data_IF_445315325231
#
_entry.id   IF_445315325231
#
_cell.length_a   1.000
_cell.length_b   1.000
_cell.length_c   1.000
_cell.angle_alpha   90.00
_cell.angle_beta   90.00
_cell.angle_gamma   90.00
#
_symmetry.space_group_name_H-M   'P 1'
#
loop_
_entity.id
_entity.type
_entity.pdbx_description
1 polymer ?
#
# COMPACT_ATOMS: atom_id res chain seq x y z
N UNK A 1 16.95 25.39 -3.62
CA UNK A 1 17.63 25.66 -4.86
C UNK A 1 17.26 27.17 -4.98
N UNK A 2 16.71 27.83 -5.01
CA UNK A 2 16.63 29.28 -5.07
C UNK A 2 17.50 30.50 -4.44
N UNK A 3 17.50 30.48 -3.86
CA UNK A 3 18.87 30.95 -2.84
C UNK A 3 20.29 30.58 -3.50
N UNK A 4 20.62 29.51 -4.50
CA UNK A 4 21.67 29.13 -4.99
C UNK A 4 21.67 29.96 -6.64
N UNK A 5 20.19 29.57 -7.10
CA UNK A 5 20.29 29.86 -8.30
C UNK A 5 20.35 31.73 -8.25
N UNK A 6 19.60 32.39 -7.15
CA UNK A 6 20.21 33.62 -7.12
C UNK A 6 21.37 34.24 -7.18
N UNK A 7 22.11 33.62 -6.62
CA UNK A 7 23.65 33.78 -6.46
C UNK A 7 24.65 33.39 -7.77
N UNK A 8 23.72 32.94 -8.68
CA UNK A 8 23.80 33.01 -10.25
C UNK A 8 24.72 31.42 -10.46
N UNK A 9 24.39 30.48 -9.60
CA UNK A 9 24.42 29.11 -10.03
C UNK A 9 23.72 28.28 -10.80
N UNK A 10 24.30 27.45 -11.73
CA UNK A 10 23.06 26.49 -12.96
C UNK A 10 23.61 24.96 -11.40
N UNK A 11 22.18 24.67 -11.51
CA UNK A 11 21.93 23.50 -10.63
C UNK A 11 21.49 22.43 -12.10
N UNK A 12 21.76 21.24 -12.09
CA UNK A 12 21.54 20.19 -12.42
C UNK A 12 20.79 18.82 -11.49
N UNK A 13 20.23 18.80 -11.66
CA UNK A 13 19.41 17.22 -10.46
C UNK A 13 18.75 16.40 -11.20
N UNK A 14 18.72 15.10 -10.98
CA UNK A 14 18.19 14.28 -11.06
C UNK A 14 16.72 14.07 -10.16
N UNK A 15 15.05 13.84 -10.69
CA UNK A 15 14.10 12.94 -9.45
C UNK A 15 13.56 12.79 -11.03
N UNK A 16 12.30 11.97 -9.63
CA UNK A 16 11.25 11.10 -10.74
C UNK A 16 10.14 11.88 -10.05
N UNK A 17 10.16 12.65 -9.41
CA UNK A 17 8.91 13.30 -8.65
C UNK A 17 8.35 14.46 -9.46
N UNK A 18 7.51 14.41 -10.18
CA UNK A 18 6.95 15.60 -11.18
C UNK A 18 6.45 17.05 -10.86
N UNK A 19 6.26 17.07 -9.37
CA UNK A 19 6.04 18.11 -8.54
C UNK A 19 7.32 18.62 -8.38
N UNK A 20 8.25 17.77 -7.71
CA UNK A 20 10.06 18.71 -7.87
C UNK A 20 10.43 18.92 -8.71
N UNK A 21 10.38 18.49 -10.10
CA UNK A 21 10.65 18.95 -11.36
C UNK A 21 9.95 20.35 -11.61
N UNK A 22 8.80 20.25 -11.67
CA UNK A 22 7.79 21.36 -12.13
C UNK A 22 7.91 22.88 -11.52
N UNK A 23 8.47 22.44 -9.57
CA UNK A 23 8.43 23.76 -8.67
C UNK A 23 9.85 24.31 -9.07
N UNK A 24 10.68 23.18 -9.13
CA UNK A 24 12.31 24.12 -9.02
C UNK A 24 13.19 23.98 -10.52
N UNK A 25 12.64 23.57 -11.41
CA UNK A 25 13.76 23.10 -12.44
C UNK A 25 12.80 24.62 -13.45
N UNK A 26 13.95 25.12 -14.16
CA UNK A 26 13.78 26.00 -15.34
C UNK A 26 13.08 25.01 -16.72
N UNK A 27 14.17 23.93 -16.71
CA UNK A 27 13.81 22.97 -18.39
C UNK A 27 14.39 21.74 -17.19
N UNK A 28 12.98 21.11 -17.88
CA UNK A 28 13.12 19.32 -17.92
C UNK A 28 13.86 18.69 -19.15
N UNK A 29 14.29 17.55 -18.58
CA UNK A 29 15.02 16.80 -20.01
C UNK A 29 14.47 15.35 -19.25
N UNK A 30 13.81 14.75 -19.92
CA UNK A 30 13.35 13.43 -19.64
C UNK A 30 14.01 12.29 -20.49
N UNK A 31 14.68 11.37 -19.77
CA UNK A 31 15.24 10.27 -20.24
C UNK A 31 14.46 9.28 -19.62
N UNK A 32 14.43 8.23 -20.78
CA UNK A 32 13.98 6.66 -20.51
C UNK A 32 14.54 5.71 -21.67
N UNK A 33 14.60 4.83 -20.87
CA UNK A 33 15.27 3.29 -21.68
C UNK A 33 17.13 3.57 -21.81
N UNK A 34 17.56 5.14 -21.60
CA UNK A 34 19.09 5.64 -21.68
C UNK A 34 18.86 6.63 -22.80
N UNK A 35 17.92 6.68 -23.37
CA UNK A 35 17.24 8.03 -24.08
C UNK A 35 16.87 9.18 -23.78
N UNK A 36 16.98 10.20 -24.38
CA UNK A 36 16.57 11.70 -24.06
C UNK A 36 15.47 11.95 -25.22
N UNK A 37 13.95 11.42 -24.32
CA UNK A 37 12.62 11.59 -25.08
C UNK A 37 11.75 12.50 -25.29
N UNK A 38 12.55 13.86 -24.95
CA UNK A 38 12.02 15.32 -24.68
C UNK A 38 12.55 16.08 -23.78
N UNK A 39 12.64 17.37 -24.30
CA UNK A 39 12.81 18.50 -23.11
C UNK A 39 11.85 19.83 -23.43
N UNK A 40 11.43 19.97 -22.16
CA UNK A 40 10.62 20.63 -21.88
C UNK A 40 10.50 22.24 -21.02
N UNK A 41 9.92 23.22 -21.07
CA UNK A 41 10.31 24.44 -19.86
C UNK A 41 9.18 24.33 -19.23
N UNK A 42 9.12 24.81 -18.20
CA UNK A 42 8.47 24.01 -16.69
C UNK A 42 6.99 25.08 -16.48
N UNK A 43 7.59 26.40 -17.64
CA UNK A 43 6.47 27.26 -17.75
C UNK A 43 5.36 27.16 -18.40
N UNK A 44 5.70 26.36 -19.81
CA UNK A 44 4.76 25.76 -20.79
C UNK A 44 4.63 24.50 -20.44
N UNK A 45 5.09 23.58 -19.78
CA UNK A 45 4.38 22.14 -19.27
C UNK A 45 3.26 21.63 -18.17
N UNK A 46 2.76 20.10 -18.50
CA UNK A 46 1.89 20.22 -17.63
C UNK A 46 2.41 18.92 -16.65
N UNK A 47 1.66 18.69 -15.38
CA UNK A 47 2.27 17.28 -15.19
C UNK A 47 2.12 16.30 -15.89
N UNK A 48 0.70 16.06 -16.63
CA UNK A 48 0.40 15.06 -17.19
C UNK A 48 1.42 14.88 -18.57
N UNK A 49 1.94 16.04 -19.04
CA UNK A 49 2.72 16.05 -20.14
C UNK A 49 3.87 14.94 -20.50
N UNK A 50 4.46 16.04 -18.98
CA UNK A 50 5.93 15.13 -18.40
C UNK A 50 5.71 13.66 -17.99
N UNK A 51 4.46 13.52 -17.30
CA UNK A 51 4.13 11.93 -17.22
C UNK A 51 3.67 11.17 -18.55
N UNK A 52 3.61 11.42 -19.27
CA UNK A 52 3.26 11.03 -20.72
C UNK A 52 4.46 10.92 -20.96
N UNK A 53 5.77 11.87 -21.16
CA UNK A 53 7.46 11.58 -21.51
C UNK A 53 7.79 10.98 -20.75
N UNK A 54 7.73 10.63 -19.34
CA UNK A 54 7.91 9.60 -18.55
C UNK A 54 8.12 8.17 -18.74
N UNK A 55 6.61 7.85 -18.83
CA UNK A 55 5.94 6.23 -19.32
C UNK A 55 5.91 6.48 -20.48
N UNK A 56 5.62 6.94 -21.72
CA UNK A 56 5.89 6.75 -23.15
C UNK A 56 4.52 6.29 -23.43
N UNK A 57 3.66 6.55 -22.64
CA UNK A 57 2.04 6.34 -22.50
C UNK A 57 1.32 7.55 -21.57
N UNK A 58 0.14 7.94 -22.27
CA UNK A 58 -0.81 8.52 -21.58
C UNK A 58 -0.91 7.91 -20.04
N UNK A 59 -0.88 8.47 -19.09
CA UNK A 59 -0.69 8.54 -17.90
C UNK A 59 -2.32 9.07 -16.66
N UNK A 60 -2.99 8.16 -16.48
CA UNK A 60 -3.87 8.92 -15.67
C UNK A 60 -3.47 8.84 -14.37
N UNK A 61 -3.12 10.35 -14.02
CA UNK A 61 -2.93 10.91 -12.91
C UNK A 61 -4.40 10.26 -12.01
N UNK A 62 -5.26 10.53 -12.03
CA UNK A 62 -6.51 10.25 -11.21
C UNK A 62 -7.10 8.93 -11.82
N UNK A 63 -7.16 8.11 -10.62
CA UNK A 63 -8.00 6.64 -11.00
C UNK A 63 -9.41 6.42 -10.87
N UNK A 64 -10.21 6.30 -11.62
CA UNK A 64 -11.53 6.18 -11.72
C UNK A 64 -11.81 5.13 -10.87
N UNK A 65 -12.50 5.51 -9.72
CA UNK A 65 -12.58 3.97 -8.76
C UNK A 65 -14.33 3.84 -8.50
N UNK A 66 -14.04 2.76 -9.83
CA UNK A 66 -15.99 2.02 -10.29
C UNK A 66 -16.70 2.29 -8.55
N UNK A 67 -18.17 2.63 -8.42
CA UNK A 67 -18.50 2.81 -7.73
C UNK A 67 -18.82 0.90 -7.15
N UNK A 68 -18.50 0.35 -5.38
CA UNK A 68 -18.93 -0.39 -5.28
C UNK A 68 -19.56 -0.51 -3.94
N UNK A 69 -20.57 -1.24 -3.34
CA UNK A 69 -20.74 -1.20 -2.67
C UNK A 69 -20.14 -2.06 -1.37
N UNK A 70 -19.89 -2.17 -0.29
CA UNK A 70 -19.11 -2.84 0.66
C UNK A 70 -19.86 -4.06 1.25
N UNK A 71 -18.96 -5.35 1.45
CA UNK A 71 -19.57 -6.66 1.48
C UNK A 71 -19.19 -6.61 3.15
N UNK A 72 -19.40 -8.03 3.28
CA UNK A 72 -19.06 -8.89 4.87
C UNK A 72 -17.91 -8.04 5.23
N UNK A 73 -17.54 -8.03 6.80
CA UNK A 73 -16.36 -7.81 7.47
C UNK A 73 -15.44 -8.51 7.40
N UNK A 74 -13.82 -8.41 6.31
CA UNK A 74 -13.14 -9.11 6.62
C UNK A 74 -12.52 -9.25 7.72
N UNK A 75 -11.88 -7.78 8.30
CA UNK A 75 -10.64 -7.75 9.37
C UNK A 75 -11.45 -6.69 10.20
N UNK A 76 -11.84 -7.25 11.44
CA UNK A 76 -11.89 -5.99 12.49
C UNK A 76 -10.58 -6.21 13.37
N UNK A 77 -10.26 -5.00 13.95
CA UNK A 77 -9.51 -4.14 14.94
C UNK A 77 -10.11 -3.77 16.15
N UNK A 78 -10.26 -4.66 16.98
CA UNK A 78 -10.80 -4.78 18.57
C UNK A 78 -10.26 -4.05 19.18
N UNK A 79 -10.01 -2.95 20.16
CA UNK A 79 -9.37 -2.16 21.42
C UNK A 79 -8.02 -2.45 21.56
N UNK A 80 -7.53 -1.96 19.79
CA UNK A 80 -6.02 -2.84 19.84
C UNK A 80 -4.95 -1.75 20.40
N UNK A 81 -4.26 -2.22 21.31
CA UNK A 81 -2.68 -2.01 21.70
C UNK A 81 -1.34 -2.02 21.38
N UNK A 82 -0.50 -1.45 21.36
CA UNK A 82 0.73 -1.72 20.66
C UNK A 82 1.14 -0.89 21.59
N UNK A 83 2.32 -1.33 22.11
CA UNK A 83 3.91 -0.92 22.71
C UNK A 83 4.87 -0.90 21.66
N UNK A 84 5.73 0.05 21.35
CA UNK A 84 6.94 0.44 20.71
C UNK A 84 8.09 -0.19 21.51
N UNK A 85 8.95 -0.89 20.82
CA UNK A 85 10.40 -0.78 21.08
C UNK A 85 10.87 0.28 22.19
N UNK A 86 10.22 1.34 22.28
CA UNK A 86 10.59 2.54 23.88
C UNK A 86 10.16 2.18 24.89
N UNK A 87 8.83 1.74 24.73
CA UNK A 87 7.99 1.16 26.10
C UNK A 87 6.53 2.48 26.13
N UNK A 88 6.34 3.25 25.04
CA UNK A 88 5.22 3.87 24.77
C UNK A 88 4.15 2.96 24.03
N UNK A 89 2.81 3.29 23.77
CA UNK A 89 1.59 3.05 23.62
C UNK A 89 1.80 3.65 22.19
N UNK A 90 2.37 2.89 20.92
CA UNK A 90 2.09 3.48 19.81
C UNK A 90 0.82 3.34 18.76
N UNK A 91 0.35 2.41 19.67
CA UNK A 91 -1.52 2.16 19.34
C UNK A 91 -2.00 1.99 20.31
N UNK A 92 -3.16 2.74 20.60
CA UNK A 92 -4.08 2.79 21.88
C UNK A 92 -5.42 2.98 21.13
N UNK A 93 -6.27 2.03 22.13
CA UNK A 93 -7.35 1.17 21.91
C UNK A 93 -8.57 1.95 20.56
N UNK A 94 -7.39 1.42 19.16
CA UNK A 94 -7.58 1.34 18.17
C UNK A 94 -8.67 0.43 17.82
N UNK A 95 -9.54 0.92 16.85
CA UNK A 95 -10.98 -0.02 16.25
C UNK A 95 -11.45 0.61 15.27
N UNK A 96 -11.27 -0.36 13.92
CA UNK A 96 -11.97 -0.29 13.04
C UNK A 96 -12.69 -1.62 12.66
N UNK A 97 -12.88 -1.28 11.29
CA UNK A 97 -13.64 -2.71 10.40
C UNK A 97 -13.16 -2.41 8.66
N UNK A 98 -12.12 -3.49 8.16
CA UNK A 98 -12.28 -3.24 6.49
C UNK A 98 -13.25 -4.58 5.98
N UNK A 99 -13.78 -4.22 4.77
CA UNK A 99 -15.04 -4.97 4.20
C UNK A 99 -14.95 -5.67 3.10
N UNK A 100 -14.94 -6.80 2.33
CA UNK A 100 -15.16 -7.04 1.42
C UNK A 100 -15.63 -6.00 0.08
N UNK A 101 -14.28 -5.99 -1.13
CA UNK A 101 -15.12 -4.83 -1.73
C UNK A 101 -14.22 -3.57 -1.43
N UNK A 102 -13.98 -3.05 -0.42
CA UNK A 102 -13.55 -1.91 0.40
C UNK A 102 -11.88 -1.78 0.35
N UNK A 103 -11.36 -0.52 -0.32
CA UNK A 103 -10.17 0.11 0.07
C UNK A 103 -10.21 0.70 1.76
N UNK A 104 -9.91 0.19 2.75
CA UNK A 104 -10.17 1.43 4.27
C UNK A 104 -8.71 1.77 4.23
N UNK A 105 -8.27 3.27 4.14
CA UNK A 105 -7.10 3.72 4.19
C UNK A 105 -6.90 4.33 5.90
N UNK A 106 -5.44 4.68 6.12
CA UNK A 106 -5.15 4.91 7.36
C UNK A 106 -4.20 6.22 6.71
N UNK A 107 -4.63 7.44 7.00
CA UNK A 107 -3.77 8.41 6.96
C UNK A 107 -3.38 9.18 7.93
N UNK A 108 -2.17 9.55 8.46
CA UNK A 108 -1.49 9.91 9.62
C UNK A 108 0.63 10.65 9.11
N UNK A 109 0.59 11.15 10.16
CA UNK A 109 2.30 11.57 10.07
C UNK A 109 2.90 10.46 10.43
N UNK A 110 4.35 10.37 9.69
CA UNK A 110 5.24 9.03 10.02
C UNK A 110 5.22 9.27 11.37
N UNK A 111 5.32 8.08 12.00
CA UNK A 111 5.64 7.61 13.58
C UNK A 111 4.22 7.79 14.21
N UNK A 112 3.36 7.85 13.65
CA UNK A 112 2.03 8.15 14.58
C UNK A 112 1.53 6.21 15.03
N UNK A 113 2.30 5.41 14.99
CA UNK A 113 1.58 4.24 14.98
C UNK A 113 1.21 3.10 14.23
N UNK A 114 1.25 3.55 12.88
CA UNK A 114 0.88 3.00 11.71
C UNK A 114 1.57 1.82 11.43
N UNK A 115 2.81 1.85 11.92
CA UNK A 115 3.80 0.40 11.49
C UNK A 115 3.70 -0.54 12.58
N UNK A 116 3.56 -0.53 13.47
CA UNK A 116 3.28 -1.10 14.91
C UNK A 116 1.47 -1.50 14.64
N UNK A 117 0.45 -0.80 14.11
CA UNK A 117 -0.20 -1.15 13.60
C UNK A 117 -0.23 -2.28 12.58
N UNK A 118 0.59 -2.09 11.90
CA UNK A 118 0.48 -3.09 10.52
C UNK A 118 1.24 -4.06 11.14
N UNK A 119 2.36 -4.21 12.17
CA UNK A 119 3.03 -5.33 12.59
C UNK A 119 2.11 -6.18 13.37
N UNK A 120 0.71 -5.59 14.02
CA UNK A 120 0.15 -6.37 15.02
C UNK A 120 -1.26 -6.91 13.63
N UNK A 121 -1.41 -6.27 12.62
CA UNK A 121 -2.65 -6.31 12.12
C UNK A 121 -1.71 -7.77 11.50
N UNK A 122 -0.76 -7.91 10.68
CA UNK A 122 -0.06 -8.94 10.08
C UNK A 122 0.41 -10.01 11.02
N UNK A 123 0.90 -10.45 12.21
CA UNK A 123 1.59 -11.37 13.15
C UNK A 123 2.33 -11.03 13.13
N UNK A 124 3.57 -10.14 12.91
CA UNK A 124 4.85 -9.57 12.97
C UNK A 124 4.89 -9.43 14.41
N UNK A 125 3.83 -8.91 14.74
CA UNK A 125 4.40 -8.18 16.65
C UNK A 125 3.27 -8.86 17.37
N UNK A 126 3.27 -9.01 18.27
CA UNK A 126 1.94 -9.74 19.61
C UNK A 126 0.96 -8.14 20.08
N UNK A 127 0.52 -7.78 20.07
CA UNK A 127 -0.36 -6.51 20.92
C UNK A 127 -0.02 -6.78 22.33
N UNK A 128 -0.38 -6.28 22.94
CA UNK A 128 -0.20 -5.63 24.32
C UNK A 128 -1.66 -5.99 24.69
N UNK A 129 -2.87 -5.35 23.98
CA UNK A 129 -4.14 -5.61 24.33
C UNK A 129 -5.08 -5.53 23.23
N UNK A 130 -5.88 -5.67 23.56
CA UNK A 130 -7.07 -6.03 22.18
C UNK A 130 -7.27 -6.88 21.32
N UNK A 131 -7.78 -7.09 19.99
CA UNK A 131 -7.74 -8.02 19.16
C UNK A 131 -7.71 -7.60 17.65
N UNK A 132 -7.47 -8.57 17.01
CA UNK A 132 -7.28 -8.84 15.62
C UNK A 132 -8.13 -9.84 15.06
N UNK A 133 -9.13 -9.74 14.25
CA UNK A 133 -10.68 -10.54 14.02
C UNK A 133 -10.07 -10.52 11.73
N UNK A 134 -9.57 -11.92 11.88
CA UNK A 134 -9.67 -12.12 10.01
C UNK A 134 -10.40 -13.09 9.87
N UNK A 135 -11.56 -12.69 8.63
CA UNK A 135 -12.37 -13.81 8.56
C UNK A 135 -12.92 -14.70 9.89
N UNK A 136 -13.58 -13.94 10.53
CA UNK A 136 -14.33 -13.99 11.52
C UNK A 136 -13.59 -14.84 12.76
N UNK A 137 -12.16 -15.01 12.79
CA UNK A 137 -11.75 -16.16 13.29
C UNK A 137 -10.33 -14.71 14.18
N UNK A 138 -10.33 -15.09 15.60
CA UNK A 138 -9.48 -14.30 16.10
C UNK A 138 -7.78 -14.51 15.67
N UNK A 139 -6.91 -13.69 15.12
CA UNK A 139 -5.66 -14.15 14.73
C UNK A 139 -4.85 -13.29 15.59
N UNK A 140 -5.22 -12.63 16.85
CA UNK A 140 -4.09 -11.99 17.64
C UNK A 140 -2.77 -12.46 18.16
N UNK A 141 -3.10 -13.67 18.74
CA UNK A 141 -1.54 -14.30 18.78
C UNK A 141 -0.90 -15.34 17.81
N UNK A 142 -1.52 -15.35 16.39
CA UNK A 142 -0.98 -16.14 15.37
C UNK A 142 0.07 -15.42 14.76
N UNK A 143 0.95 -16.47 14.49
CA UNK A 143 1.91 -16.43 13.23
C UNK A 143 1.95 -15.78 12.27
N UNK A 144 2.62 -15.13 11.85
CA UNK A 144 2.59 -14.50 10.04
C UNK A 144 2.48 -15.63 9.19
N UNK A 145 3.42 -16.76 9.43
CA UNK A 145 2.36 -18.26 8.62
C UNK A 145 0.95 -18.39 8.62
N UNK A 146 0.07 -18.65 9.37
CA UNK A 146 -1.23 -18.65 9.92
C UNK A 146 -1.89 -17.72 9.50
N UNK A 147 -1.17 -16.10 9.04
CA UNK A 147 -1.99 -14.78 8.47
C UNK A 147 -2.13 -15.91 7.02
N UNK A 148 -0.77 -15.65 6.34
CA UNK A 148 -0.71 -16.07 5.20
C UNK A 148 -1.33 -17.09 4.74
N UNK A 149 -1.65 -18.66 5.59
CA UNK A 149 -2.13 -19.18 4.78
C UNK A 149 -3.95 -19.31 5.15
N UNK A 150 -4.29 -18.25 5.67
CA UNK A 150 -5.84 -17.60 5.96
C UNK A 150 -6.04 -16.85 4.76
N UNK A 151 -5.25 -16.47 3.55
CA UNK A 151 -5.53 -15.54 2.33
C UNK A 151 -4.81 -14.04 3.00
N UNK A 152 -4.09 -13.78 3.81
CA UNK A 152 -3.62 -12.58 4.18
C UNK A 152 -2.17 -12.31 3.48
N UNK A 153 -2.39 -11.09 2.69
CA UNK A 153 -1.12 -10.98 1.45
C UNK A 153 -0.71 -9.54 2.42
N UNK A 154 0.52 -9.14 2.20
CA UNK A 154 1.57 -7.94 2.91
C UNK A 154 2.31 -7.56 1.88
N UNK A 155 2.02 -6.37 1.47
CA UNK A 155 2.91 -5.47 0.87
C UNK A 155 3.54 -4.82 2.08
N UNK A 156 5.03 -4.77 2.14
CA UNK A 156 6.01 -3.99 3.13
C UNK A 156 6.16 -2.50 2.75
N UNK A 157 6.86 -1.74 3.54
CA UNK A 157 7.19 -0.19 3.29
C UNK A 157 8.51 -0.20 2.44
N UNK A 158 9.36 -1.66 3.20
CA UNK A 158 10.58 -1.55 2.69
C UNK A 158 10.47 -3.09 2.36
N UNK A 159 11.05 -2.82 1.02
CA UNK A 159 10.40 -4.33 0.09
C UNK A 159 12.01 -4.77 -0.31
N UNK A 160 12.76 -4.49 0.16
CA UNK A 160 14.49 -4.73 0.68
C UNK A 160 14.68 -5.40 1.51
N UNK A 161 14.36 -5.20 3.06
CA UNK A 161 14.61 -5.50 3.87
C UNK A 161 13.52 -6.70 4.38
N UNK A 162 12.10 -6.22 3.86
CA UNK A 162 10.68 -7.12 4.65
C UNK A 162 10.08 -7.95 3.25
N UNK A 163 10.18 -7.28 2.09
CA UNK A 163 9.90 -8.07 0.84
C UNK A 163 10.81 -9.63 0.11
N UNK A 164 11.85 -8.93 0.11
CA UNK A 164 12.48 -9.36 -0.94
C UNK A 164 14.14 -9.95 0.01
N UNK A 165 14.87 -11.25 -0.58
CA UNK A 165 16.05 -11.95 -0.24
C UNK A 165 17.03 -10.85 -1.23
N UNK A 166 17.69 -10.07 -1.32
CA UNK A 166 18.27 -9.31 -2.25
C UNK A 166 19.00 -10.09 -3.08
N UNK A 167 19.64 -11.01 -2.53
CA UNK A 167 20.71 -11.90 -3.52
C UNK A 167 20.00 -13.30 -3.75
N UNK A 168 19.04 -13.23 -4.12
CA UNK A 168 18.20 -14.43 -4.08
C UNK A 168 17.70 -14.34 -5.58
N UNK A 169 17.54 -15.24 -6.40
CA UNK A 169 16.67 -15.24 -7.92
C UNK A 169 15.25 -14.87 -7.37
N UNK A 170 14.75 -14.34 -8.56
CA UNK A 170 13.71 -14.12 -8.61
C UNK A 170 12.66 -15.76 -8.31
N UNK A 171 12.99 -17.12 -8.68
CA UNK A 171 12.24 -18.05 -8.21
C UNK A 171 12.49 -18.38 -7.31
N UNK A 172 13.79 -17.96 -6.35
CA UNK A 172 13.86 -18.29 -4.73
C UNK A 172 12.86 -17.22 -4.36
N UNK A 173 12.84 -16.02 -4.77
CA UNK A 173 11.57 -14.99 -3.85
C UNK A 173 10.48 -15.14 -4.26
N UNK A 174 10.05 -15.95 -5.53
CA UNK A 174 8.67 -16.58 -5.62
C UNK A 174 8.34 -17.32 -4.86
N UNK A 175 9.53 -18.33 -4.37
CA UNK A 175 8.51 -18.95 -3.23
C UNK A 175 8.29 -18.91 -2.20
N UNK A 176 8.87 -17.37 -1.31
CA UNK A 176 8.94 -16.99 -0.17
C UNK A 176 7.34 -16.75 0.15
N UNK A 177 7.11 -17.10 1.38
CA UNK A 177 5.31 -17.29 2.44
C UNK A 177 4.16 -18.40 1.24
N UNK A 178 5.33 -19.12 -0.01
CA UNK A 178 4.65 -20.56 -0.27
C UNK A 178 5.26 -21.97 0.26
N UNK A 179 6.33 -22.04 0.85
CA UNK A 179 7.45 -22.99 1.28
C UNK A 179 6.78 -23.99 1.79
N UNK A 180 5.75 -24.17 2.18
CA UNK A 180 4.63 -25.18 2.97
C UNK A 180 3.59 -25.45 1.86
N UNK A 181 3.05 -24.86 1.20
CA UNK A 181 1.65 -25.10 0.20
C UNK A 181 2.25 -25.86 -1.10
N UNK A 182 1.10 -26.25 -1.55
CA UNK A 182 0.93 -27.13 -2.55
C UNK A 182 0.49 -26.10 -3.63
N UNK A 183 1.67 -25.98 -5.08
CA UNK A 183 2.22 -27.49 -5.63
C UNK A 183 3.58 -27.19 -5.06
N UNK A 184 4.52 -25.85 -4.43
CA UNK A 184 5.57 -25.67 -4.24
C UNK A 184 6.17 -26.59 -3.15
N UNK A 185 5.43 -27.27 -2.42
CA UNK A 185 6.54 -28.35 -1.47
C UNK A 185 5.30 -29.20 -0.89
N UNK A 186 6.05 -30.59 -0.89
CA UNK A 186 5.75 -31.70 -0.38
C UNK A 186 6.12 -32.35 0.52
N UNK A 187 5.87 -33.49 1.31
CA UNK A 187 6.88 -33.98 1.58
C UNK A 187 8.59 -35.11 1.43
N UNK A 188 8.32 -34.90 0.05
CA UNK A 188 9.92 -34.76 -0.69
C UNK A 188 10.40 -33.34 -0.50
N UNK A 189 9.95 -32.56 -0.11
CA UNK A 189 10.79 -31.11 -0.35
C UNK A 189 10.38 -30.31 -1.43
N UNK A 190 11.03 -29.16 -1.60
CA UNK A 190 11.01 -27.87 -2.75
C UNK A 190 10.55 -28.37 -4.34
N UNK A 191 9.27 -28.17 -4.57
CA UNK A 191 9.09 -28.99 -6.16
C UNK A 191 9.57 -27.00 -6.97
N UNK A 192 11.36 -26.87 -7.15
CA UNK A 192 11.72 -26.19 -7.83
C UNK A 192 10.91 -26.11 -9.64
N UNK A 193 10.42 -26.50 -10.45
CA UNK A 193 9.68 -26.80 -11.25
C UNK A 193 8.79 -25.86 -11.11
N UNK A 194 7.50 -26.48 -9.92
CA UNK A 194 6.22 -25.74 -10.20
C UNK A 194 7.01 -23.78 -9.75
N UNK A 195 7.70 -23.48 -8.35
CA UNK A 195 8.42 -22.84 -8.28
C UNK A 195 8.52 -22.11 -9.37
N UNK A 196 9.72 -22.39 -10.33
CA UNK A 196 9.70 -21.72 -11.16
C UNK A 196 8.67 -21.61 -12.46
N UNK A 197 7.56 -22.00 -12.22
CA UNK A 197 6.76 -21.59 -13.37
C UNK A 197 5.66 -20.70 -12.68
N UNK A 198 5.75 -20.66 -11.31
CA UNK A 198 5.24 -19.77 -10.91
C UNK A 198 5.94 -18.18 -10.86
N UNK A 199 7.35 -18.25 -10.73
CA UNK A 199 8.16 -17.11 -10.82
C UNK A 199 7.92 -16.71 -12.40
N UNK A 200 7.70 -17.21 -13.57
CA UNK A 200 7.88 -16.61 -14.62
C UNK A 200 6.24 -16.27 -14.58
N UNK A 201 5.14 -16.94 -14.53
CA UNK A 201 3.88 -16.45 -14.75
C UNK A 201 3.83 -14.93 -14.08
N UNK A 202 4.39 -14.63 -12.60
CA UNK A 202 4.34 -13.13 -11.75
C UNK A 202 5.46 -12.51 -12.98
N UNK A 203 6.63 -12.98 -13.31
CA UNK A 203 7.28 -11.90 -13.90
C UNK A 203 6.62 -11.66 -15.84
N UNK A 204 5.30 -12.77 -15.46
CA UNK A 204 4.91 -12.03 -17.21
C UNK A 204 3.53 -11.11 -16.94
N UNK A 205 2.77 -11.61 -15.89
CA UNK A 205 1.90 -10.97 -15.53
C UNK A 205 1.77 -9.57 -14.96
N UNK A 206 2.82 -9.40 -14.24
CA UNK A 206 3.40 -8.21 -13.55
C UNK A 206 4.39 -7.09 -14.39
N UNK A 207 4.90 -7.44 -15.64
CA UNK A 207 5.57 -6.85 -16.30
C UNK A 207 6.99 -6.44 -15.65
N UNK A 208 7.44 -7.59 -15.23
CA UNK A 208 8.35 -7.41 -14.57
C UNK A 208 10.00 -7.04 -15.33
N UNK A 209 10.56 -6.31 -15.27
CA UNK A 209 11.94 -6.05 -16.11
C UNK A 209 13.27 -6.19 -15.58
N UNK A 210 14.14 -6.78 -16.21
CA UNK A 210 14.28 -7.93 -17.50
C UNK A 210 13.19 -8.65 -17.28
N UNK A 211 12.42 -9.68 -18.08
CA UNK A 211 12.13 -10.66 -17.66
C UNK A 211 12.71 -12.18 -17.78
N UNK A 212 13.66 -12.09 -16.55
CA UNK A 212 14.68 -12.93 -16.09
C UNK A 212 14.39 -13.82 -14.76
N UNK A 213 13.84 -14.49 -14.24
CA UNK A 213 13.48 -15.06 -13.39
C UNK A 213 14.66 -15.73 -12.46
N UNK A 214 16.12 -16.00 -13.04
CA UNK A 214 17.36 -16.13 -12.69
C UNK A 214 18.15 -14.92 -12.35
N UNK A 215 17.80 -13.76 -12.54
CA UNK A 215 18.14 -12.39 -12.13
C UNK A 215 18.24 -12.53 -10.43
N UNK A 216 19.33 -11.99 -10.09
CA UNK A 216 18.88 -11.61 -8.54
C UNK A 216 18.40 -10.81 -8.38
N UNK A 217 17.91 -10.35 -7.22
CA UNK A 217 16.64 -9.56 -6.96
C UNK A 217 17.49 -7.87 -6.79
N UNK A 218 18.43 -8.15 -6.27
CA UNK A 218 19.25 -7.08 -6.31
C UNK A 218 19.68 -5.83 -7.53
N UNK A 219 19.35 -6.91 -8.80
CA UNK A 219 19.74 -6.26 -10.38
C UNK A 219 18.32 -5.75 -10.51
N UNK A 220 17.11 -5.80 -10.05
CA UNK A 220 16.23 -4.90 -10.48
C UNK A 220 16.05 -3.33 -9.94
N UNK A 221 15.49 -2.66 -11.04
CA UNK A 221 15.13 -1.40 -10.34
C UNK A 221 14.06 -1.50 -9.19
N UNK A 222 14.06 0.11 -8.80
CA UNK A 222 12.86 -0.34 -7.37
C UNK A 222 11.50 -0.57 -8.27
N UNK A 223 11.06 -0.08 -9.18
CA UNK A 223 9.72 -0.49 -9.83
C UNK A 223 8.90 -2.18 -9.76
N UNK A 224 10.34 -2.54 -10.44
CA UNK A 224 10.28 -3.85 -10.77
C UNK A 224 10.76 -4.99 -9.86
N UNK A 225 11.40 -4.40 -8.40
CA UNK A 225 11.32 -5.27 -7.43
C UNK A 225 9.27 -5.20 -6.89
N UNK A 226 9.39 -4.10 -6.80
CA UNK A 226 8.09 -4.24 -6.53
C UNK A 226 6.94 -4.73 -6.66
N UNK A 227 7.30 -4.43 -8.56
CA UNK A 227 5.83 -5.28 -9.11
C UNK A 227 6.19 -6.63 -8.75
N UNK A 228 7.01 -7.30 -8.60
CA UNK A 228 7.55 -8.70 -8.09
C UNK A 228 6.82 -8.99 -7.05
N UNK A 229 7.49 -8.30 -5.87
CA UNK A 229 6.66 -8.22 -4.36
C UNK A 229 5.18 -7.91 -4.73
N UNK A 230 4.25 -7.27 -5.47
CA UNK A 230 3.15 -7.40 -5.33
C UNK A 230 2.26 -8.60 -6.32
N UNK A 231 3.09 -9.21 -7.42
CA UNK A 231 2.28 -10.04 -8.09
C UNK A 231 2.69 -11.37 -7.57
N UNK A 232 3.68 -11.25 -6.33
CA UNK A 232 3.49 -12.79 -5.59
C UNK A 232 2.52 -12.86 -4.64
N UNK A 233 2.49 -11.27 -3.99
CA UNK A 233 1.40 -11.57 -2.87
C UNK A 233 0.45 -11.88 -3.63
N UNK A 234 -0.26 -11.42 -4.71
CA UNK A 234 -1.80 -11.15 -4.93
C UNK A 234 -1.64 -12.73 -6.10
N UNK A 235 -0.95 -13.33 -6.44
CA UNK A 235 -0.89 -14.62 -7.28
C UNK A 235 -1.40 -15.69 -5.87
N UNK A 236 -1.40 -15.06 -4.87
CA UNK A 236 -2.04 -16.48 -3.55
C UNK A 236 -3.76 -16.40 -3.45
N UNK A 237 -4.17 -15.28 -3.90
CA UNK A 237 -5.81 -14.78 -4.32
C UNK A 237 -6.19 -14.94 -3.26
N UNK A 238 -5.60 -13.13 -2.13
CA UNK A 238 -5.62 -13.27 -1.05
C UNK A 238 -7.11 -12.70 -0.51
N UNK A 239 -7.87 -12.72 0.21
CA UNK A 239 -8.66 -12.15 0.71
C UNK A 239 -9.29 -10.72 1.17
N UNK A 240 -7.50 -10.74 1.77
CA UNK A 240 -7.31 -9.32 2.71
C UNK A 240 -6.11 -8.89 2.24
N UNK A 241 -5.80 -7.97 1.61
CA UNK A 241 -4.20 -7.18 1.26
C UNK A 241 -4.13 -6.19 2.22
N UNK A 242 -2.76 -6.18 2.84
CA UNK A 242 -2.14 -5.62 3.63
C UNK A 242 -1.47 -4.41 3.27
N UNK A 243 -1.00 -3.17 2.72
CA UNK A 243 -0.69 -2.32 1.60
C UNK A 243 0.08 -1.55 2.34
N UNK A 244 1.61 -1.24 2.71
CA UNK A 244 2.36 -0.17 3.71
C UNK A 244 2.80 0.19 2.65
N UNK A 245 2.75 1.41 2.53
CA UNK A 245 3.35 2.50 1.87
C UNK A 245 3.93 1.90 0.22
N UNK A 246 2.62 1.05 -0.48
CA UNK A 246 3.15 0.13 -2.00
C UNK A 246 3.93 1.11 -2.72
N UNK A 247 3.70 2.65 -3.02
CA UNK A 247 4.42 2.83 -3.65
C UNK A 247 5.31 3.66 -3.32
N UNK A 248 6.29 3.50 -2.03
CA UNK A 248 7.36 4.33 -2.17
C UNK A 248 8.53 3.89 -2.76
N UNK A 249 9.49 4.99 -3.17
CA UNK A 249 10.31 4.90 -3.63
C UNK A 249 10.26 3.84 -5.58
N UNK A 250 9.32 3.87 -6.22
CA UNK A 250 9.14 3.22 -7.42
C UNK A 250 9.01 4.68 -8.25
N UNK A 251 8.84 4.51 -9.63
CA UNK A 251 8.44 5.65 -10.54
C UNK A 251 6.80 5.76 -10.86
N UNK A 252 6.65 6.92 -11.65
CA UNK A 252 5.34 6.93 -12.01
C UNK A 252 4.82 5.72 -12.68
N UNK A 253 5.30 5.25 -13.67
CA UNK A 253 4.11 3.92 -14.09
C UNK A 253 4.18 2.86 -13.38
N UNK A 254 5.02 2.71 -12.38
CA UNK A 254 5.16 1.48 -11.34
C UNK A 254 3.99 2.01 -10.35
N UNK A 255 3.88 3.19 -10.29
CA UNK A 255 2.74 3.84 -8.85
C UNK A 255 1.67 3.37 -9.74
N UNK A 256 1.03 3.70 -10.95
CA UNK A 256 -0.19 3.52 -11.50
C UNK A 256 -0.15 2.05 -11.37
N UNK A 257 0.74 1.48 -11.94
CA UNK A 257 0.56 -0.06 -12.29
C UNK A 257 -0.44 -0.79 -11.24
N UNK A 258 0.78 0.13 -9.79
CA UNK A 258 0.11 -1.13 -8.22
C UNK A 258 -0.96 -0.33 -7.67
N UNK A 259 -1.88 0.87 -8.42
CA UNK A 259 -2.72 1.36 -8.10
C UNK A 259 -4.06 0.32 -8.71
N UNK A 260 -4.15 0.38 -10.27
CA UNK A 260 -4.46 -0.38 -10.87
C UNK A 260 -4.74 -1.78 -10.10
N UNK A 261 -3.98 -2.83 -9.73
CA UNK A 261 -3.70 -3.71 -9.10
C UNK A 261 -4.94 -3.98 -7.71
N UNK A 262 -4.49 -2.41 -7.25
CA UNK A 262 -5.48 -2.78 -6.08
C UNK A 262 -6.41 -2.47 -6.18
N UNK A 263 -7.08 -1.82 -6.71
CA UNK A 263 -8.34 -1.19 -7.31
C UNK A 263 -9.02 -2.61 -7.75
N UNK A 264 -8.35 -3.44 -8.92
CA UNK A 264 -8.95 -4.52 -9.80
C UNK A 264 -9.64 -5.67 -8.48
N UNK A 265 -8.46 -5.71 -7.23
CA UNK A 265 -8.49 -6.70 -6.41
C UNK A 265 -9.75 -6.18 -5.34
N UNK A 266 -10.04 -5.08 -5.46
CA UNK A 266 -11.24 -4.13 -4.69
C UNK A 266 -12.57 -4.92 -5.46
N UNK A 267 -12.66 -4.44 -6.68
CA UNK A 267 -13.22 -4.98 -7.78
C UNK A 267 -13.71 -5.94 -7.64
N UNK A 268 -12.91 -7.02 -7.89
CA UNK A 268 -13.24 -8.54 -7.38
C UNK A 268 -13.34 -9.04 -6.25
N UNK A 269 -13.79 -7.95 -4.56
CA UNK A 269 -14.47 -8.39 -3.44
C UNK A 269 -13.49 -8.67 -2.68
N UNK A 270 -12.43 -8.30 -2.38
CA UNK A 270 -11.45 -8.40 -1.76
C UNK A 270 -11.48 -7.18 -0.71
N UNK A 271 -10.70 -7.41 0.26
CA UNK A 271 -10.77 -6.03 1.52
C UNK A 271 -9.02 -5.53 1.25
N UNK A 272 -8.94 -4.43 1.19
CA UNK A 272 -7.25 -3.94 1.33
C UNK A 272 -7.56 -2.79 2.59
N UNK A 273 -6.22 -3.14 3.12
CA UNK A 273 -5.85 -1.75 4.41
C UNK A 273 -4.70 -1.43 3.94
N UNK A 274 -4.99 -0.08 3.31
CA UNK A 274 -4.10 0.77 2.95
C UNK A 274 -3.12 1.90 4.00
N UNK A 275 -2.14 1.80 3.85
CA UNK A 275 -1.15 2.80 4.78
C UNK A 275 -0.16 3.35 3.63
N UNK A 276 -0.13 5.00 3.87
CA UNK A 276 0.30 5.43 3.09
C UNK A 276 0.71 6.80 3.63
N UNK A 277 1.57 7.52 4.23
CA UNK A 277 1.67 8.63 4.42
C UNK A 277 1.85 9.87 2.62
N UNK A 278 1.47 9.63 1.46
CA UNK A 278 1.37 10.25 0.89
C UNK A 278 -0.48 10.34 0.67
N UNK A 279 -0.48 11.69 1.35
CA UNK A 279 -2.24 12.12 1.01
C UNK A 279 -2.85 11.98 -0.73
N UNK A 280 -2.64 12.27 -1.40
CA UNK A 280 -3.14 11.66 -2.84
C UNK A 280 -3.45 10.39 -2.60
N UNK A 281 -2.49 9.65 -2.74
CA UNK A 281 -2.90 7.88 -2.50
C UNK A 281 -3.81 7.70 -1.94
N UNK A 282 -3.73 7.86 -0.74
CA UNK A 282 -4.67 7.60 0.13
C UNK A 282 -6.52 7.84 -0.14
N UNK A 283 -6.19 9.28 -0.39
CA UNK A 283 -7.39 9.88 -1.16
C UNK A 283 -8.05 9.56 -1.80
N UNK A 284 -7.25 9.21 -3.06
CA UNK A 284 -7.72 8.49 -4.39
C UNK A 284 -7.77 6.69 -4.51
N UNK A 285 -7.31 6.41 -3.39
CA UNK A 285 -8.01 4.31 -4.03
C UNK A 285 -8.95 4.01 -2.34
N UNK A 286 -9.27 5.27 -1.65
CA UNK A 286 -9.79 4.24 -0.09
C UNK A 286 -11.54 5.11 -0.28
N UNK A 287 -12.19 3.91 0.01
CA UNK A 287 -13.51 4.23 0.29
C UNK A 287 -14.10 4.85 1.55
N UNK A 288 -13.09 4.54 2.61
CA UNK A 288 -13.59 5.27 3.88
C UNK A 288 -11.56 5.45 4.16
N UNK A 289 -11.59 6.51 5.12
CA UNK A 289 -10.20 7.02 5.23
C UNK A 289 -10.42 7.52 6.94
N UNK A 290 -9.94 6.01 7.44
CA UNK A 290 -8.84 6.73 8.89
C UNK A 290 -7.96 7.55 8.89
N UNK A 291 -8.17 8.79 9.80
CA UNK A 291 -7.10 9.36 10.85
C UNK A 291 -6.66 9.28 11.63
N UNK A 292 -4.92 8.92 11.39
CA UNK A 292 -4.28 8.92 13.28
C UNK A 292 -3.66 10.15 13.31
N UNK A 293 -3.88 10.14 14.80
CA UNK A 293 -3.15 10.95 15.46
C UNK A 293 -3.02 10.21 16.67
N UNK A 294 -1.18 10.52 17.52
CA UNK A 294 -1.05 10.21 18.85
C UNK A 294 -1.62 8.18 18.95
N UNK A 295 -1.53 7.66 18.14
CA UNK A 295 -1.62 6.00 17.84
C UNK A 295 -3.56 6.07 18.04
N UNK A 296 -4.18 6.32 17.66
CA UNK A 296 -5.63 6.41 17.95
C UNK A 296 -6.23 7.27 16.44
N UNK A 297 -7.43 6.39 15.73
CA UNK A 297 -8.15 6.81 14.86
C UNK A 297 -8.64 8.20 15.57
N UNK A 298 -8.68 8.85 15.49
CA UNK A 298 -9.30 10.49 15.60
C UNK A 298 -10.93 10.81 15.10
N UNK A 299 -10.60 10.55 13.42
CA UNK A 299 -12.04 10.53 12.35
C UNK A 299 -11.71 9.45 11.41
N UNK A 300 -13.14 9.18 11.14
CA UNK A 300 -12.94 8.36 9.75
C UNK A 300 -13.84 8.88 8.76
N UNK A 301 -13.09 9.14 7.24
CA UNK A 301 -13.82 10.44 6.57
C UNK A 301 -14.62 10.02 5.60
N UNK A 302 -15.10 10.08 4.50
CA UNK A 302 -15.08 10.55 3.20
C UNK A 302 -13.67 10.76 2.16
N UNK A 303 -13.04 10.28 1.73
CA UNK A 303 -11.83 10.72 0.80
C UNK A 303 -12.32 11.59 0.32
N UNK A 304 -13.51 12.08 -0.43
CA UNK A 304 -13.79 12.44 -1.45
C UNK A 304 -14.97 14.14 -1.43
N UNK A 305 -15.10 13.78 0.20
CA UNK A 305 -16.09 14.86 1.02
C UNK A 305 -15.05 15.86 1.81
N UNK A 306 -13.63 15.26 1.96
CA UNK A 306 -12.76 16.00 2.71
C UNK A 306 -12.25 17.13 1.88
N UNK A 307 -11.25 18.00 2.34
CA UNK A 307 -10.15 18.57 1.90
C UNK A 307 -8.75 18.23 2.40
N UNK A 308 -7.51 18.44 1.79
CA UNK A 308 -6.60 18.28 2.31
C UNK A 308 -6.15 19.00 3.56
N UNK A 309 -6.48 20.34 3.55
CA UNK A 309 -6.39 21.43 4.69
C UNK A 309 -7.30 20.58 5.76
N UNK A 310 -8.21 20.01 5.61
CA UNK A 310 -9.50 19.46 6.84
C UNK A 310 -8.76 18.27 7.22
N UNK A 311 -7.97 17.21 6.10
CA UNK A 311 -6.82 16.12 6.42
C UNK A 311 -5.78 16.55 7.29
N UNK A 312 -5.04 17.46 7.07
CA UNK A 312 -3.93 18.08 7.48
C UNK A 312 -4.35 18.81 9.23
N UNK A 313 -5.08 19.25 9.43
CA UNK A 313 -5.80 19.60 10.40
C UNK A 313 -6.52 18.19 11.22
N UNK A 314 -6.59 17.47 11.24
CA UNK A 314 -7.06 16.14 11.67
C UNK A 314 -5.70 15.43 11.79
N UNK A 315 -5.06 15.32 11.17
CA UNK A 315 -3.37 14.64 11.65
C UNK A 315 -2.62 14.99 12.59
N UNK A 316 -3.33 16.91 12.44
CA UNK A 316 -2.19 17.17 13.64
C UNK A 316 -3.18 17.57 15.09
N UNK A 317 -3.98 16.48 14.85
CA UNK A 317 -4.93 16.59 16.23
C UNK A 317 -6.30 17.46 16.74
N UNK A 318 -5.98 18.45 15.77
CA UNK A 318 -7.09 19.99 15.60
C UNK A 318 -8.69 18.80 15.15
N UNK A 319 -9.67 19.92 15.62
CA UNK A 319 -11.12 19.55 14.95
C UNK A 319 -11.40 20.43 13.67
N UNK A 320 -11.56 20.12 12.67
CA UNK A 320 -11.91 21.21 11.32
C UNK A 320 -13.40 21.52 12.12
N UNK A 321 -13.47 22.74 10.82
CA UNK A 321 -15.05 22.95 11.42
C UNK A 321 -16.01 22.46 10.24
N UNK A 322 -16.89 21.06 10.44
CA UNK A 322 -17.21 20.56 9.79
C UNK A 322 -17.18 19.55 8.77
N UNK A 323 -16.47 18.19 8.92
CA UNK A 323 -16.29 17.01 8.37
C UNK A 323 -17.35 16.24 8.41
N UNK A 324 -17.81 15.56 7.09
CA UNK A 324 -18.54 14.23 7.12
C UNK A 324 -18.21 13.31 7.77
N UNK A 325 -18.57 12.48 9.09
CA UNK A 325 -18.25 11.75 9.49
C UNK A 325 -18.95 10.35 9.09
N UNK A 326 -17.93 9.08 8.28
CA UNK A 326 -18.57 7.61 8.14
C UNK A 326 -17.98 7.15 9.72
N UNK A 327 -18.87 5.69 9.79
CA UNK A 327 -18.96 5.12 10.71
C UNK A 327 -17.00 3.91 10.64
N UNK A 328 -16.30 4.24 11.72
CA UNK A 328 -15.06 3.09 11.49
C UNK A 328 -15.31 2.00 11.42
N UNK A 329 -16.51 1.23 12.04
CA UNK A 329 -17.10 -0.05 11.94
C UNK A 329 -18.76 -0.42 11.48
N UNK A 330 -18.60 -1.30 10.95
CA UNK A 330 -20.00 -1.96 10.51
C UNK A 330 -20.82 -1.56 11.94
N UNK A 331 -22.06 -1.25 11.17
CA UNK A 331 -22.74 -1.07 12.39
C UNK A 331 -23.66 -2.03 12.59
N UNK A 332 -23.70 -2.55 14.05
CA UNK A 332 -23.80 -4.06 15.20
C UNK A 332 -25.58 -3.57 14.93
N UNK A 333 -26.12 -4.36 13.69
CA UNK A 333 -27.36 -4.61 13.60
C UNK A 333 -27.63 -5.01 14.92
N UNK A 334 -28.26 -4.57 16.02
CA UNK A 334 -28.89 -5.03 17.10
C UNK A 334 -30.04 -6.23 16.75
N UNK A 335 -29.56 -7.60 17.60
CA UNK A 335 -31.03 -8.20 17.25
C UNK A 335 -32.30 -7.87 17.62
N UNK A 336 -33.23 -7.59 16.98
CA UNK A 336 -34.65 -7.02 17.22
C UNK A 336 -35.34 -8.24 18.27
N UNK A 337 -35.02 -7.59 19.09
CA UNK A 337 -36.29 -8.56 20.54
C UNK A 337 -37.02 -8.52 20.35
N UNK A 338 -37.54 -10.11 19.49
CA UNK A 338 -38.80 -10.72 19.94
C UNK A 338 -39.20 -10.44 21.24
N UNK A 339 -39.57 -9.74 21.76
CA UNK A 339 -40.94 -9.96 23.00
C UNK A 339 -41.87 -10.76 22.21
N UNK A 340 -42.35 -11.42 22.80
CA UNK A 340 -43.67 -12.28 22.63
C UNK A 340 -44.02 -12.72 24.48
N UNK A 341 -44.75 -12.74 24.41
CA UNK A 341 -45.87 -12.46 25.74
C UNK A 341 -46.27 -13.81 25.46
#
# INVERSE_FOLDING_TARGET
LDELTDQGKTIIFITHKLGEAMHAADDVTVLRDGENVGSVDTDDATREELAELMVGREVILETDKAERPPGDVVLSVDDLTVTDDGGYDAVADMNFDVREGEVFGIAGVDGNGQSELIEAVTGMRTPDGGRVVFDGTDVTDRSRREHIERGMAYIPEDRQEEGLVMEFDLVENGLLGNQHTDPYADTGGIDWGATRGHAEDVVSEYDVRPPDVEAEAHSLSGGNQQKFVVGREFSRDPSLVVASHPTRGVDIGSIEFIHDRLLELRQEGKAVLLVSSKLDEVRQLSDRLGVVHEGEIVDVVDPDAVTEEQLGMLMAGEEPTSVPQMAARAGTGAPAGGGSR
#
